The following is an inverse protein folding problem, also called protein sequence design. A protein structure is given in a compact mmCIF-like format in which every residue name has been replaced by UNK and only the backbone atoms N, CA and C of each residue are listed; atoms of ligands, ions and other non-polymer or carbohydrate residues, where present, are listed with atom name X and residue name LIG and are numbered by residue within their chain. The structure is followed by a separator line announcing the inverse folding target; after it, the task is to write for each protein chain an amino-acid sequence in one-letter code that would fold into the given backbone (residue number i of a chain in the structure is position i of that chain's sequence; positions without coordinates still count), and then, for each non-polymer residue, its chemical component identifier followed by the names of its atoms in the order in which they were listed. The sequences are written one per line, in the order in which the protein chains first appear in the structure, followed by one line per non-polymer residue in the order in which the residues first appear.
data_IF_314673716025
#
_entry.id   IF_314673716025
#
_cell.length_a   1.000
_cell.length_b   1.000
_cell.length_c   1.000
_cell.angle_alpha   90.00
_cell.angle_beta   90.00
_cell.angle_gamma   90.00
#
_symmetry.space_group_name_H-M   'P 1'
#
loop_
_entity.id
_entity.type
_entity.pdbx_description
1 polymer ?
#
# COMPACT_ATOMS: atom_id res chain seq x y z
N UNK A 1 -8.83 21.60 -37.05
CA UNK A 1 -9.94 21.64 -35.86
C UNK A 1 -10.22 20.15 -35.82
N UNK A 2 -9.17 19.02 -35.11
CA UNK A 2 -9.59 18.06 -34.87
C UNK A 2 -10.25 17.56 -33.92
N UNK A 3 -11.44 17.32 -34.16
CA UNK A 3 -12.35 16.73 -33.04
C UNK A 3 -11.63 15.70 -32.16
N UNK A 4 -11.57 16.26 -31.14
CA UNK A 4 -10.74 14.93 -30.15
C UNK A 4 -11.80 14.24 -28.47
N UNK A 5 -12.92 13.92 -29.42
CA UNK A 5 -14.22 13.67 -27.91
C UNK A 5 -14.51 12.51 -28.25
N UNK A 6 -14.12 11.77 -29.10
CA UNK A 6 -14.76 10.13 -29.39
C UNK A 6 -14.15 9.47 -28.35
N UNK A 7 -14.55 9.38 -26.92
CA UNK A 7 -14.58 7.98 -26.22
C UNK A 7 -14.82 7.08 -26.16
N UNK A 8 -14.01 5.73 -26.05
CA UNK A 8 -14.38 4.74 -27.01
C UNK A 8 -15.86 4.09 -26.31
N UNK A 9 -16.66 3.82 -27.67
CA UNK A 9 -18.10 3.42 -27.22
C UNK A 9 -17.79 2.27 -26.03
N UNK A 10 -19.06 2.38 -25.37
CA UNK A 10 -19.60 1.09 -24.64
C UNK A 10 -19.51 0.08 -25.10
N UNK A 11 -18.84 -1.18 -24.55
CA UNK A 11 -19.65 -2.68 -24.82
C UNK A 11 -21.13 -2.56 -24.83
N UNK A 12 -21.73 -2.95 -25.55
CA UNK A 12 -23.08 -3.26 -26.21
C UNK A 12 -24.07 -3.57 -25.29
N UNK A 13 -23.59 -4.15 -24.03
CA UNK A 13 -24.86 -4.57 -23.01
C UNK A 13 -24.29 -3.49 -21.38
N UNK A 14 -24.06 -2.48 -21.79
CA UNK A 14 -24.05 -1.72 -20.68
C UNK A 14 -25.77 -1.06 -20.18
N UNK A 15 -26.49 -1.56 -20.70
CA UNK A 15 -27.92 -1.12 -20.23
C UNK A 15 -28.37 -1.84 -19.13
N UNK A 16 -27.57 -2.87 -18.50
CA UNK A 16 -27.78 -3.15 -17.49
C UNK A 16 -26.68 -2.95 -16.14
N UNK A 17 -25.82 -1.71 -16.57
CA UNK A 17 -25.09 -1.51 -14.87
C UNK A 17 -25.66 -0.42 -14.60
N UNK A 18 -25.03 -0.20 -12.90
CA UNK A 18 -25.32 0.32 -12.28
C UNK A 18 -24.19 1.72 -12.41
N UNK A 19 -24.70 2.72 -12.17
CA UNK A 19 -24.01 4.24 -12.08
C UNK A 19 -24.19 4.43 -10.60
N UNK A 20 -23.37 4.72 -9.79
CA UNK A 20 -23.24 5.34 -8.40
C UNK A 20 -22.16 6.56 -8.72
N UNK A 21 -22.89 7.70 -8.24
CA UNK A 21 -22.21 8.93 -7.84
C UNK A 21 -20.96 8.47 -6.82
N UNK A 22 -19.79 9.25 -7.42
CA UNK A 22 -18.75 9.26 -6.31
C UNK A 22 -18.89 9.31 -4.93
N UNK A 23 -19.82 10.70 -4.62
CA UNK A 23 -20.56 11.01 -3.03
C UNK A 23 -21.11 9.88 -2.47
N UNK A 24 -21.86 9.09 -3.18
CA UNK A 24 -22.72 8.11 -2.76
C UNK A 24 -21.71 6.83 -2.82
N UNK A 25 -20.90 6.58 -3.46
CA UNK A 25 -20.05 5.60 -3.38
C UNK A 25 -19.02 5.42 -2.34
N UNK A 26 -19.45 6.20 -0.97
CA UNK A 26 -18.78 5.84 0.47
C UNK A 26 -19.71 5.42 1.62
N UNK A 27 -20.46 4.39 1.23
CA UNK A 27 -21.31 4.36 2.16
C UNK A 27 -20.95 3.16 3.55
N UNK A 28 -21.43 3.75 4.23
CA UNK A 28 -21.15 3.57 5.79
C UNK A 28 -21.41 2.38 6.18
N UNK A 29 -22.05 1.87 5.56
CA UNK A 29 -23.10 0.42 5.76
C UNK A 29 -22.32 -0.65 5.32
N UNK A 30 -21.01 -0.67 4.07
CA UNK A 30 -20.38 -1.16 3.34
C UNK A 30 -19.01 -1.55 4.66
N UNK A 31 -19.10 -0.73 5.53
CA UNK A 31 -17.64 -0.51 6.31
C UNK A 31 -17.62 -2.24 7.11
N UNK A 32 -16.93 -3.08 6.72
CA UNK A 32 -16.01 -4.26 7.48
C UNK A 32 -15.56 -3.60 8.98
N UNK A 33 -15.91 -4.41 9.75
CA UNK A 33 -15.16 -4.03 11.31
C UNK A 33 -13.86 -3.68 11.58
N UNK A 34 -13.50 -2.64 12.46
CA UNK A 34 -12.08 -3.15 12.76
C UNK A 34 -11.63 -4.48 13.27
N UNK A 35 -10.43 -4.38 12.68
CA UNK A 35 -9.13 -5.66 13.26
C UNK A 35 -8.24 -5.00 13.31
N UNK A 36 -7.05 -5.42 14.44
CA UNK A 36 -6.02 -5.73 15.09
C UNK A 36 -5.31 -7.02 14.48
N UNK A 37 -4.05 -7.11 13.65
CA UNK A 37 -3.32 -8.04 12.87
C UNK A 37 -2.19 -7.61 13.42
N UNK A 38 -1.45 -9.04 14.13
CA UNK A 38 -0.15 -9.01 14.09
C UNK A 38 0.85 -9.77 13.28
N UNK A 39 1.45 -8.97 12.26
CA UNK A 39 2.54 -9.19 11.51
C UNK A 39 3.92 -9.44 12.20
N UNK A 40 4.43 -10.23 12.19
CA UNK A 40 5.76 -10.98 12.44
C UNK A 40 6.89 -10.78 10.93
N UNK A 41 8.36 -9.92 11.02
CA UNK A 41 9.33 -9.76 9.95
C UNK A 41 10.02 -10.49 10.41
N UNK A 42 11.22 -10.94 9.89
CA UNK A 42 12.50 -11.27 9.64
C UNK A 42 13.33 -10.01 9.15
N UNK A 43 13.79 -9.72 10.24
CA UNK A 43 14.62 -8.32 10.03
C UNK A 43 16.12 -8.91 10.35
N UNK A 44 17.07 -8.72 9.52
CA UNK A 44 18.55 -8.70 9.97
C UNK A 44 19.25 -7.97 10.70
N UNK A 45 20.37 -8.70 11.29
CA UNK A 45 21.18 -7.86 12.35
C UNK A 45 21.69 -6.73 12.12
N UNK A 46 21.73 -6.67 11.00
CA UNK A 46 22.70 -5.17 10.23
C UNK A 46 21.70 -4.31 10.24
N UNK A 47 20.40 -4.39 10.07
CA UNK A 47 19.08 -3.48 10.61
C UNK A 47 18.81 -2.91 11.77
N UNK A 48 18.83 -4.06 12.63
CA UNK A 48 18.36 -3.66 14.12
C UNK A 48 18.96 -2.93 14.98
N UNK A 49 20.02 -2.44 14.75
CA UNK A 49 20.89 -1.15 15.16
C UNK A 49 21.72 -0.36 14.33
N UNK A 50 20.52 -0.21 13.18
CA UNK A 50 21.40 0.81 12.31
C UNK A 50 21.25 1.85 12.07
N UNK A 51 19.61 2.59 12.91
CA UNK A 51 19.70 3.90 13.11
C UNK A 51 20.82 4.37 14.57
N UNK A 52 21.02 3.60 15.12
CA UNK A 52 22.03 3.92 16.46
C UNK A 52 22.60 5.43 16.50
N UNK A 53 23.03 5.82 15.46
CA UNK A 53 24.42 6.78 15.83
C UNK A 53 22.92 8.20 15.39
N UNK A 54 22.03 7.62 14.89
CA UNK A 54 20.93 8.66 14.22
C UNK A 54 19.45 8.69 15.48
N UNK A 55 19.59 8.21 16.23
CA UNK A 55 18.25 7.95 16.61
C UNK A 55 17.70 8.84 17.46
N UNK A 56 18.40 9.59 18.22
CA UNK A 56 18.48 10.57 19.03
C UNK A 56 17.69 12.06 18.06
N UNK A 57 18.36 12.23 16.82
CA UNK A 57 17.80 13.46 15.72
C UNK A 57 16.23 12.65 15.76
N UNK A 58 15.85 11.16 15.52
CA UNK A 58 14.75 10.85 15.35
C UNK A 58 13.72 10.49 16.21
N UNK A 59 13.13 11.96 17.12
CA UNK A 59 12.13 11.20 17.93
C UNK A 59 10.76 10.16 17.60
N UNK A 60 10.55 10.91 16.62
CA UNK A 60 9.22 10.20 16.07
C UNK A 60 8.95 9.84 14.72
N UNK A 61 10.37 9.51 13.97
CA UNK A 61 10.42 9.06 12.39
C UNK A 61 9.32 8.79 11.76
N UNK A 62 8.73 9.40 10.53
CA UNK A 62 8.25 8.98 9.19
C UNK A 62 9.03 8.82 8.26
N UNK A 63 9.26 7.24 7.95
CA UNK A 63 10.34 7.02 6.62
C UNK A 63 9.12 6.64 5.20
N UNK A 64 9.60 7.54 4.70
CA UNK A 64 8.82 7.35 3.36
C UNK A 64 10.07 6.59 2.14
N UNK A 65 9.65 5.21 1.52
CA UNK A 65 10.53 4.25 0.65
C UNK A 65 9.52 4.50 -0.71
N UNK A 66 10.15 5.54 -2.00
CA UNK A 66 9.64 5.47 -3.10
C UNK A 66 10.73 4.56 -4.26
N UNK A 67 10.97 2.71 -4.60
CA UNK A 67 11.97 2.30 -5.08
C UNK A 67 11.48 3.02 -6.17
N UNK A 68 12.39 3.60 -7.20
CA UNK A 68 12.16 3.73 -8.38
C UNK A 68 13.00 3.44 -9.74
N UNK A 69 12.27 3.09 -11.01
CA UNK A 69 13.48 2.23 -12.35
C UNK A 69 14.14 3.49 -12.54
N UNK A 70 13.78 4.63 -12.50
CA UNK A 70 14.73 5.59 -13.13
C UNK A 70 14.87 7.15 -12.10
N UNK A 71 14.42 7.23 -10.81
CA UNK A 71 13.95 8.09 -10.31
C UNK A 71 13.71 7.62 -8.49
N UNK A 72 14.77 6.70 -7.55
CA UNK A 72 14.32 6.38 -6.23
C UNK A 72 14.58 7.56 -5.35
N UNK A 73 13.53 7.61 -3.95
CA UNK A 73 13.69 8.59 -3.10
C UNK A 73 13.25 7.74 -1.58
N UNK A 74 14.27 8.09 -0.90
CA UNK A 74 14.28 7.76 0.86
C UNK A 74 13.90 8.99 1.44
N UNK A 75 12.63 9.55 2.31
CA UNK A 75 12.59 10.43 3.05
C UNK A 75 12.43 10.30 4.40
N UNK A 76 13.11 10.87 5.18
CA UNK A 76 12.36 11.02 6.41
C UNK A 76 12.31 12.07 7.23
N UNK A 77 10.61 11.98 8.04
CA UNK A 77 10.41 13.55 8.61
C UNK A 77 10.75 13.06 10.02
N UNK A 78 11.52 13.63 10.60
CA UNK A 78 12.30 13.31 11.97
C UNK A 78 11.50 13.24 13.07
N UNK A 79 10.00 14.38 12.74
CA UNK A 79 9.05 14.35 13.66
C UNK A 79 7.64 15.28 12.73
N UNK A 80 6.80 14.26 12.59
CA UNK A 80 5.64 14.50 11.95
C UNK A 80 5.39 16.48 11.93
N UNK A 81 5.44 17.46 13.48
CA UNK A 81 5.27 18.42 13.50
C UNK A 81 6.33 19.69 13.25
N UNK A 82 7.41 18.74 13.31
CA UNK A 82 8.84 19.32 12.95
C UNK A 82 8.96 20.50 11.27
N UNK A 83 8.10 20.21 10.67
CA UNK A 83 8.10 20.97 9.33
C UNK A 83 9.56 20.54 8.59
N UNK A 84 10.11 19.26 8.60
CA UNK A 84 11.43 19.34 9.02
C UNK A 84 11.59 18.10 7.89
N UNK A 85 12.29 18.12 6.38
CA UNK A 85 11.96 16.70 5.91
C UNK A 85 13.63 16.65 5.24
N UNK A 86 14.04 15.43 5.99
CA UNK A 86 15.80 14.76 5.47
C UNK A 86 14.90 13.94 4.17
N UNK A 87 15.77 14.45 2.73
CA UNK A 87 15.69 13.57 1.44
C UNK A 87 16.66 12.85 0.88
N UNK A 88 16.70 11.31 0.49
CA UNK A 88 17.99 10.75 -0.64
C UNK A 88 17.59 10.88 -1.20
N UNK A 89 17.41 11.37 -2.65
CA UNK A 89 16.83 11.64 -4.32
C UNK A 89 18.50 10.89 -5.10
N UNK A 90 17.47 9.29 -5.95
CA UNK A 90 18.35 9.32 -7.00
C UNK A 90 18.06 8.93 -7.90
N UNK A 91 18.73 9.01 -9.58
CA UNK A 91 18.37 8.75 -10.52
C UNK A 91 18.49 7.25 -10.74
N UNK A 92 20.01 6.80 -10.52
CA UNK A 92 20.68 5.82 -11.30
C UNK A 92 21.20 4.65 -9.77
N UNK A 93 21.75 5.53 -9.05
CA UNK A 93 22.34 4.62 -7.95
C UNK A 93 22.12 5.49 -6.79
N UNK A 94 21.89 4.44 -5.47
CA UNK A 94 21.85 5.15 -3.98
C UNK A 94 23.10 5.94 -3.79
N UNK A 95 24.45 5.33 -4.48
CA UNK A 95 25.65 6.13 -3.76
C UNK A 95 26.23 7.31 -4.90
N UNK A 96 25.35 7.93 -5.95
CA UNK A 96 25.05 8.74 -6.39
C UNK A 96 23.82 9.99 -5.70
N UNK A 97 23.45 9.40 -4.94
CA UNK A 97 22.30 9.89 -4.74
C UNK A 97 22.45 11.44 -4.72
N UNK A 98 21.58 12.50 -4.57
CA UNK A 98 21.58 13.78 -4.06
C UNK A 98 20.87 13.75 -2.25
N UNK A 99 21.38 14.22 -1.04
CA UNK A 99 21.28 14.64 0.04
C UNK A 99 20.74 15.84 0.25
N UNK A 100 19.26 16.01 0.70
CA UNK A 100 18.76 17.79 0.94
C UNK A 100 17.74 17.74 2.56
N UNK A 101 18.26 18.80 3.16
CA UNK A 101 17.09 18.82 4.52
C UNK A 101 16.34 20.16 3.80
N UNK A 102 15.14 19.99 3.97
CA UNK A 102 13.96 21.11 4.22
C UNK A 102 14.06 21.34 5.11
N UNK A 103 14.16 22.92 6.10
CA UNK A 103 12.86 23.12 7.12
C UNK A 103 12.54 24.29 7.44
N UNK A 104 12.13 25.05 7.89
CA UNK A 104 11.80 26.27 8.34
C UNK A 104 12.94 27.00 9.24
N UNK A 105 13.46 26.39 9.81
CA UNK A 105 14.88 26.96 10.63
C UNK A 105 16.55 26.89 10.21
N UNK A 106 16.94 27.71 9.82
CA UNK A 106 17.92 27.79 9.18
C UNK A 106 19.27 26.87 9.07
N UNK A 107 19.30 26.66 10.16
CA UNK A 107 20.21 25.14 10.23
C UNK A 107 19.59 24.04 11.75
N UNK A 108 19.01 23.49 11.18
CA UNK A 108 18.13 22.37 11.72
C UNK A 108 19.09 21.11 12.51
N UNK A 109 20.38 20.85 11.76
CA UNK A 109 21.16 19.96 12.03
C UNK A 109 22.37 20.43 12.26
N UNK A 110 23.16 20.75 12.74
CA UNK A 110 24.83 20.19 12.66
C UNK A 110 25.44 19.96 11.25
N UNK A 111 26.63 20.30 11.02
CA UNK A 111 27.44 19.40 10.06
C UNK A 111 27.86 17.96 10.02
N UNK A 112 28.00 17.58 11.57
CA UNK A 112 28.29 16.27 11.74
C UNK A 112 26.87 15.59 11.58
N UNK A 113 25.56 16.23 12.62
CA UNK A 113 24.57 15.57 12.19
C UNK A 113 24.17 15.36 11.34
N UNK A 114 24.36 16.17 10.18
CA UNK A 114 24.08 16.11 8.59
C UNK A 114 24.76 15.29 8.15
N UNK A 115 25.70 14.55 8.46
CA UNK A 115 26.53 13.82 7.63
C UNK A 115 26.33 12.27 8.31
N UNK A 116 26.36 12.40 10.07
CA UNK A 116 25.52 11.11 9.93
C UNK A 116 23.75 10.90 9.78
N UNK A 117 23.20 11.70 9.45
CA UNK A 117 21.39 11.56 8.63
C UNK A 117 22.06 10.86 7.31
N UNK A 118 22.65 11.49 6.27
CA UNK A 118 23.07 11.06 5.13
C UNK A 118 23.60 9.51 5.10
N UNK A 119 24.91 9.57 5.60
CA UNK A 119 25.34 8.09 5.96
C UNK A 119 24.42 7.23 6.38
N UNK A 120 23.64 7.27 7.01
CA UNK A 120 22.23 6.35 7.43
C UNK A 120 21.69 6.23 6.59
N UNK A 121 21.14 7.04 6.00
CA UNK A 121 19.73 7.44 4.74
C UNK A 121 20.45 6.78 3.61
N UNK A 122 21.42 7.06 3.18
CA UNK A 122 22.71 5.90 1.79
C UNK A 122 22.55 4.78 2.25
N UNK A 123 22.82 4.06 3.69
CA UNK A 123 23.25 2.42 4.32
C UNK A 123 21.99 2.40 4.33
N UNK A 124 20.90 2.73 4.50
CA UNK A 124 19.12 2.33 4.50
C UNK A 124 18.91 2.28 2.83
N UNK A 125 19.11 3.57 2.35
CA UNK A 125 18.34 3.09 1.28
C UNK A 125 19.18 1.70 0.25
N UNK A 126 20.53 1.65 0.50
CA UNK A 126 21.05 0.24 -0.31
C UNK A 126 20.71 -0.74 0.36
N UNK A 127 20.39 -0.68 1.49
CA UNK A 127 19.77 -2.46 2.30
C UNK A 127 18.51 -2.24 1.87
N UNK A 128 17.33 -1.31 1.60
CA UNK A 128 16.27 -1.78 1.05
C UNK A 128 16.24 -2.24 -0.40
N UNK A 129 16.76 -1.54 -1.24
CA UNK A 129 17.27 -1.89 -2.58
C UNK A 129 17.66 -3.54 -2.43
N UNK A 130 18.69 -3.65 -1.33
CA UNK A 130 18.92 -5.05 -1.47
C UNK A 130 17.92 -6.38 -1.06
N UNK A 131 16.96 -5.69 -0.28
CA UNK A 131 16.12 -6.21 0.20
C UNK A 131 14.34 -6.19 -0.57
N UNK A 132 14.05 -5.59 -1.38
CA UNK A 132 13.34 -5.29 -2.30
C UNK A 132 12.27 -6.68 -2.22
N UNK A 133 12.65 -7.52 -3.03
CA UNK A 133 12.01 -8.63 -2.92
C UNK A 133 11.83 -9.16 -1.52
N UNK A 134 12.53 -9.74 -0.82
CA UNK A 134 12.07 -10.04 0.22
C UNK A 134 10.85 -8.99 1.13
N UNK A 135 10.78 -7.81 0.71
CA UNK A 135 10.01 -6.79 1.62
C UNK A 135 8.46 -6.85 0.60
N UNK A 136 8.50 -7.18 -0.90
CA UNK A 136 7.11 -7.56 -1.24
C UNK A 136 6.62 -8.81 -1.07
N UNK A 137 7.83 -9.99 -1.01
CA UNK A 137 7.22 -11.26 0.20
C UNK A 137 6.41 -11.01 1.14
N UNK A 138 6.89 -10.06 1.89
CA UNK A 138 6.66 -9.83 3.55
C UNK A 138 5.60 -9.74 3.20
N UNK A 139 4.87 -8.02 2.38
CA UNK A 139 3.54 -7.88 2.18
C UNK A 139 2.79 -8.75 1.93
N UNK A 140 2.90 -9.11 0.81
CA UNK A 140 2.03 -9.85 0.25
C UNK A 140 1.51 -11.48 0.85
N UNK A 141 2.72 -12.15 1.61
CA UNK A 141 2.06 -13.05 2.69
C UNK A 141 1.17 -12.41 2.96
N UNK A 142 1.41 -11.14 3.94
CA UNK A 142 0.35 -10.63 5.13
C UNK A 142 -0.79 -10.16 4.59
N UNK A 143 -0.62 -9.71 3.37
CA UNK A 143 -2.19 -9.18 2.75
C UNK A 143 -3.22 -10.59 2.61
N UNK A 144 -2.08 -11.67 1.96
CA UNK A 144 -3.01 -13.01 1.89
C UNK A 144 -3.19 -13.54 3.30
N UNK A 145 -2.45 -13.53 3.90
CA UNK A 145 -3.05 -14.40 5.28
C UNK A 145 -3.84 -13.75 6.18
N UNK A 146 -4.02 -12.25 6.10
CA UNK A 146 -5.36 -11.60 6.81
C UNK A 146 -6.53 -11.50 5.61
N UNK A 147 -6.31 -11.34 4.33
CA UNK A 147 -7.49 -11.72 3.57
C UNK A 147 -7.85 -13.23 3.28
N UNK A 148 -6.68 -14.39 4.36
CA UNK A 148 -7.60 -15.47 4.94
C UNK A 148 -8.34 -15.29 5.82
N UNK A 149 -8.53 -14.71 6.36
CA UNK A 149 -9.03 -14.27 7.71
C UNK A 149 -8.22 -14.55 8.95
N UNK A 150 -7.31 -15.00 9.02
CA UNK A 150 -5.70 -14.72 9.94
C UNK A 150 -5.48 -13.62 10.29
N UNK A 151 -5.71 -13.46 12.12
CA UNK A 151 -5.65 -12.10 12.44
C UNK A 151 -3.82 -12.35 12.42
N UNK A 152 -3.03 -12.94 12.59
CA UNK A 152 -1.32 -13.37 12.88
C UNK A 152 -1.27 -13.82 10.85
N UNK A 153 0.24 -13.02 10.68
CA UNK A 153 1.21 -13.51 9.45
C UNK A 153 2.43 -13.62 10.19
N UNK A 154 3.03 -14.57 10.09
CA UNK A 154 4.21 -15.03 10.53
C UNK A 154 5.53 -15.46 9.49
N UNK A 155 6.54 -14.98 8.74
CA UNK A 155 7.37 -15.56 8.42
C UNK A 155 7.48 -17.10 8.03
N UNK A 156 7.67 -17.80 7.12
CA UNK A 156 7.49 -19.20 6.91
C UNK A 156 8.37 -20.38 8.00
N UNK A 157 8.45 -20.74 8.26
CA UNK A 157 9.43 -21.75 8.91
C UNK A 157 10.65 -22.27 8.29
N UNK A 158 11.91 -21.91 8.78
CA UNK A 158 12.90 -22.48 8.06
C UNK A 158 13.42 -20.71 7.62
N UNK A 159 13.06 -19.93 8.08
CA UNK A 159 13.96 -18.61 6.97
C UNK A 159 14.61 -18.24 8.10
N UNK A 160 16.49 -19.05 8.74
CA UNK A 160 17.06 -18.15 9.08
C UNK A 160 17.51 -16.95 8.29
N UNK A 161 17.53 -15.74 8.76
CA UNK A 161 19.11 -14.52 9.32
C UNK A 161 18.40 -13.50 9.80
N UNK A 162 18.10 -13.26 11.04
CA UNK A 162 17.33 -12.48 11.84
C UNK A 162 16.93 -12.57 13.17
N UNK A 163 16.47 -11.50 13.67
CA UNK A 163 15.82 -11.75 15.01
C UNK A 163 13.92 -11.85 13.92
N UNK A 164 13.17 -12.40 15.06
CA UNK A 164 11.66 -11.64 14.17
C UNK A 164 11.49 -10.68 15.18
N UNK A 165 10.78 -9.47 14.49
CA UNK A 165 10.10 -8.34 15.41
C UNK A 165 8.64 -8.39 14.88
N UNK A 166 7.26 -7.84 15.61
CA UNK A 166 6.13 -7.79 15.44
C UNK A 166 5.79 -6.97 15.33
N UNK A 167 5.20 -6.12 14.87
CA UNK A 167 3.84 -5.28 14.69
C UNK A 167 2.88 -5.73 14.35
N UNK A 168 2.06 -4.55 14.97
CA UNK A 168 0.38 -4.67 14.98
C UNK A 168 0.22 -3.84 14.47
N UNK A 169 -0.87 -4.15 13.50
CA UNK A 169 -1.36 -3.19 12.23
C UNK A 169 -3.25 -3.46 12.63
N UNK A 170 -3.68 -1.90 12.18
CA UNK A 170 -5.50 -1.84 12.14
C UNK A 170 -5.86 -1.89 10.40
N UNK A 171 -6.57 -2.52 10.31
CA UNK A 171 -7.17 -2.88 9.35
C UNK A 171 -9.25 -3.54 9.09
N UNK A 172 -9.28 -2.85 8.18
CA UNK A 172 -10.63 -3.22 7.73
C UNK A 172 -11.09 -4.74 6.96
N UNK A 173 -9.82 -5.37 6.28
CA UNK A 173 -9.91 -6.10 6.05
C UNK A 173 -10.89 -7.23 6.05
N UNK A 174 -12.01 -7.60 5.66
CA UNK A 174 -13.14 -8.52 6.67
C UNK A 174 -12.42 -10.40 6.19
N UNK A 175 -13.23 -10.70 7.20
CA UNK A 175 -12.66 -12.56 7.18
C UNK A 175 -13.54 -12.92 6.37
N UNK A 176 -13.17 -14.14 5.40
CA UNK A 176 -13.95 -14.49 4.49
C UNK A 176 -15.48 -15.10 4.94
N UNK A 177 -16.21 -14.74 4.41
CA UNK A 177 -17.39 -15.45 4.87
C UNK A 177 -17.74 -17.07 3.91
N UNK A 178 -16.93 -18.24 5.13
CA UNK A 178 -17.09 -19.23 4.37
C UNK A 178 -18.67 -20.23 3.93
N UNK A 179 -19.47 -18.91 4.11
CA UNK A 179 -21.32 -19.49 3.84
C UNK A 179 -21.55 -18.74 2.50
N UNK A 180 -20.52 -17.43 2.20
CA UNK A 180 -20.77 -17.21 0.98
C UNK A 180 -20.49 -17.93 -0.22
N UNK A 181 -21.16 -17.84 -1.17
CA UNK A 181 -20.64 -18.46 -2.82
C UNK A 181 -19.31 -17.99 -3.51
N UNK A 182 -18.89 -16.94 -3.12
CA UNK A 182 -17.62 -15.66 -3.30
C UNK A 182 -17.19 -15.67 -2.15
N UNK A 183 -16.43 -16.25 -1.58
CA UNK A 183 -16.07 -16.18 0.20
C UNK A 183 -14.64 -14.90 0.35
N UNK A 184 -14.05 -14.98 -1.18
CA UNK A 184 -12.81 -13.82 -1.47
C UNK A 184 -12.96 -13.44 -3.27
N UNK A 185 -13.20 -12.19 -3.40
CA UNK A 185 -12.74 -11.73 -4.88
C UNK A 185 -11.93 -11.10 -5.00
N UNK A 186 -10.96 -10.94 -5.58
CA UNK A 186 -9.38 -10.37 -6.11
C UNK A 186 -9.99 -9.29 -7.47
N UNK A 187 -9.42 -8.13 -7.33
CA UNK A 187 -10.02 -7.10 -8.45
C UNK A 187 -8.13 -6.92 -8.66
N UNK A 188 -8.76 -7.45 -10.33
CA UNK A 188 -7.33 -7.19 -11.78
C UNK A 188 -7.69 -6.03 -12.23
N UNK A 189 -6.47 -5.15 -12.37
CA UNK A 189 -6.23 -4.05 -12.93
C UNK A 189 -6.12 -4.50 -14.46
N UNK A 190 -6.95 -3.88 -15.23
CA UNK A 190 -6.65 -4.23 -16.68
C UNK A 190 -5.17 -4.41 -17.51
N UNK A 191 -5.06 -4.91 -18.13
CA UNK A 191 -3.76 -5.09 -19.00
C UNK A 191 -3.70 -4.04 -19.90
N UNK A 192 -2.13 -3.78 -20.14
CA UNK A 192 -2.50 -1.96 -21.16
C UNK A 192 -2.94 -1.99 -22.43
N UNK A 193 -3.37 -3.07 -22.57
CA UNK A 193 -4.72 -3.31 -24.02
C UNK A 193 -5.71 -2.86 -23.64
N UNK A 194 -6.49 -2.97 -22.95
CA UNK A 194 -7.96 -2.66 -22.44
C UNK A 194 -7.81 -1.53 -21.81
N UNK A 195 -8.20 -0.09 -21.64
CA UNK A 195 -8.04 1.11 -21.24
C UNK A 195 -9.12 1.24 -20.42
N UNK A 196 -9.79 0.84 -19.01
CA UNK A 196 -9.92 0.91 -18.26
C UNK A 196 -11.61 0.64 -17.37
N UNK A 197 -11.56 -0.89 -17.42
CA UNK A 197 -12.02 -1.68 -16.89
C UNK A 197 -11.17 -2.72 -15.61
N UNK A 198 -11.77 -2.39 -14.09
CA UNK A 198 -11.02 -3.32 -13.15
C UNK A 198 -12.21 -4.91 -13.53
N UNK A 199 -11.48 -6.14 -13.09
CA UNK A 199 -12.06 -6.95 -13.27
C UNK A 199 -12.42 -7.70 -11.76
N UNK A 200 -13.38 -8.11 -11.02
CA UNK A 200 -13.15 -9.34 -10.15
C UNK A 200 -14.01 -10.48 -10.53
N UNK A 201 -12.44 -11.18 -9.97
CA UNK A 201 -12.19 -12.39 -9.73
C UNK A 201 -12.37 -13.53 -8.74
N UNK A 202 -13.49 -14.16 -8.65
CA UNK A 202 -13.34 -15.37 -7.57
C UNK A 202 -11.95 -15.96 -7.46
N UNK A 203 -11.71 -15.65 -5.77
CA UNK A 203 -10.12 -16.16 -5.89
C UNK A 203 -10.04 -17.95 -5.75
N UNK A 204 -11.30 -18.50 -5.82
CA UNK A 204 -11.72 -19.94 -5.40
C UNK A 204 -11.14 -20.54 -6.95
N UNK A 205 -11.71 -20.26 -7.88
CA UNK A 205 -12.32 -21.04 -9.22
C UNK A 205 -11.53 -19.93 -10.62
N UNK A 206 -11.45 -18.75 -10.12
CA UNK A 206 -11.13 -17.33 -10.91
C UNK A 206 -12.04 -17.01 -12.35
N UNK A 207 -13.49 -17.52 -11.45
CA UNK A 207 -14.48 -17.06 -12.34
C UNK A 207 -14.86 -15.69 -12.31
N UNK A 208 -15.37 -14.84 -13.17
CA UNK A 208 -14.85 -13.41 -13.60
C UNK A 208 -16.65 -13.15 -12.82
N UNK A 209 -16.67 -12.32 -12.14
CA UNK A 209 -17.83 -12.03 -11.42
C UNK A 209 -18.62 -10.79 -11.90
N UNK A 210 -17.54 -9.51 -12.78
CA UNK A 210 -18.37 -8.51 -13.14
C UNK A 210 -17.05 -7.63 -13.63
N UNK A 211 -17.22 -6.81 -13.54
CA UNK A 211 -16.34 -5.20 -13.72
C UNK A 211 -16.51 -3.91 -13.32
N UNK A 212 -15.71 -3.37 -12.37
CA UNK A 212 -16.05 -1.39 -12.41
C UNK A 212 -15.07 -0.61 -13.76
N UNK A 213 -15.83 0.38 -13.89
CA UNK A 213 -15.47 1.26 -14.44
C UNK A 213 -14.75 2.96 -14.12
N UNK A 214 -14.09 3.61 -13.74
CA UNK A 214 -14.15 5.13 -13.26
C UNK A 214 -14.70 5.66 -14.31
N UNK A 215 -15.71 6.26 -14.04
CA UNK A 215 -15.73 7.73 -15.03
C UNK A 215 -15.81 9.37 -14.63
N UNK A 216 -14.42 9.59 -15.61
CA UNK A 216 -13.65 11.02 -14.86
C UNK A 216 -13.83 11.83 -16.43
N UNK A 217 -14.11 13.21 -15.64
CA UNK A 217 -14.55 14.63 -16.50
C UNK A 217 -12.73 14.69 -16.48
N UNK A 218 -12.18 15.17 -17.09
CA UNK A 218 -11.00 15.59 -17.52
C UNK A 218 -9.74 15.53 -16.17
N UNK A 219 -10.23 13.95 -16.01
CA UNK A 219 -9.41 13.29 -14.96
C UNK A 219 -9.82 13.33 -13.50
N UNK A 220 -10.68 14.21 -13.54
CA UNK A 220 -11.61 14.27 -12.10
C UNK A 220 -12.49 12.97 -12.09
N UNK A 221 -12.34 11.84 -11.38
CA UNK A 221 -13.83 11.02 -10.89
C UNK A 221 -14.94 11.52 -10.37
N UNK A 222 -15.83 11.34 -11.26
CA UNK A 222 -17.30 12.23 -11.05
C UNK A 222 -18.41 10.95 -10.55
N UNK A 223 -17.89 9.75 -11.15
CA UNK A 223 -18.99 8.38 -10.80
C UNK A 223 -18.23 7.66 -11.22
N UNK A 224 -18.79 5.80 -11.21
CA UNK A 224 -18.55 4.61 -10.90
C UNK A 224 -19.38 4.02 -11.81
N UNK A 225 -19.13 2.94 -12.39
CA UNK A 225 -19.92 1.96 -12.97
C UNK A 225 -19.82 0.62 -12.72
N UNK A 226 -20.63 -0.46 -12.49
CA UNK A 226 -21.04 -1.39 -12.20
C UNK A 226 -21.25 -2.38 -12.97
N UNK A 227 -20.74 -3.30 -13.30
CA UNK A 227 -21.32 -4.36 -14.14
C UNK A 227 -21.37 -5.92 -13.95
N UNK A 228 -22.63 -6.55 -13.33
CA UNK A 228 -22.76 -8.01 -13.61
C UNK A 228 -22.13 -8.71 -14.26
N UNK A 229 -21.10 -9.63 -14.34
CA UNK A 229 -21.35 -10.42 -15.91
C UNK A 229 -22.04 -11.22 -16.11
N UNK A 230 -22.51 -11.42 -17.28
CA UNK A 230 -24.37 -11.60 -17.92
C UNK A 230 -24.15 -13.58 -16.96
N UNK A 231 -22.72 -13.66 -17.35
CA UNK A 231 -23.51 -15.66 -17.14
C UNK A 231 -23.66 -15.73 -15.10
N UNK A 232 -23.81 -14.61 -14.23
CA UNK A 232 -23.53 -14.73 -13.00
C UNK A 232 -24.94 -14.25 -12.41
N UNK A 233 -25.54 -14.90 -11.71
CA UNK A 233 -27.11 -14.05 -11.11
C UNK A 233 -27.20 -14.47 -9.94
N UNK A 234 -26.06 -15.14 -8.68
CA UNK A 234 -25.76 -14.52 -7.38
C UNK A 234 -25.82 -13.41 -7.27
N UNK A 235 -24.80 -12.36 -8.05
CA UNK A 235 -23.85 -11.11 -7.69
C UNK A 235 -24.65 -10.47 -8.01
N UNK A 236 -24.49 -9.40 -6.72
CA UNK A 236 -25.86 -7.86 -7.16
C UNK A 236 -24.55 -7.11 -7.31
N UNK A 237 -25.08 -5.66 -8.52
CA UNK A 237 -23.76 -4.48 -8.04
C UNK A 237 -23.79 -4.06 -6.88
N UNK A 238 -24.31 -4.08 -5.77
CA UNK A 238 -23.83 -3.30 -4.30
C UNK A 238 -22.65 -4.63 -3.44
N UNK A 239 -22.86 -6.11 -4.03
CA UNK A 239 -21.74 -6.88 -3.65
C UNK A 239 -20.17 -6.43 -5.19
N UNK A 240 -20.72 -6.44 -5.92
CA UNK A 240 -19.03 -5.31 -6.55
C UNK A 240 -18.45 -4.18 -5.81
N UNK A 241 -19.29 -3.48 -5.40
CA UNK A 241 -18.60 -2.07 -4.46
C UNK A 241 -18.21 -2.58 -3.25
N UNK A 242 -19.03 -4.03 -2.82
CA UNK A 242 -18.38 -4.22 -1.20
C UNK A 242 -16.94 -5.14 -1.30
N UNK A 243 -16.45 -5.59 -2.83
CA UNK A 243 -15.37 -6.11 -3.04
C UNK A 243 -14.39 -5.16 -3.21
N UNK A 244 -14.88 -4.32 -3.78
CA UNK A 244 -14.11 -3.08 -4.38
C UNK A 244 -13.37 -2.47 -3.35
N UNK A 245 -14.12 -2.28 -2.32
CA UNK A 245 -13.79 -1.52 -0.64
C UNK A 245 -12.93 -2.44 -0.03
N UNK A 246 -13.09 -3.50 -0.10
CA UNK A 246 -11.92 -4.71 0.14
C UNK A 246 -10.88 -4.73 -0.31
N UNK A 247 -10.75 -4.63 -2.11
CA UNK A 247 -9.71 -4.61 -2.42
C UNK A 247 -9.08 -3.17 -2.20
N UNK A 248 -9.10 -2.01 -1.77
CA UNK A 248 -8.47 -0.45 -1.11
C UNK A 248 -8.50 -1.09 -0.06
N UNK A 249 -9.09 -1.52 0.75
CA UNK A 249 -8.28 -2.12 2.44
C UNK A 249 -7.27 -2.90 2.04
N UNK A 250 -7.36 -3.87 1.33
CA UNK A 250 -6.42 -4.94 1.32
C UNK A 250 -4.57 -3.95 0.77
N UNK A 251 -5.19 -3.26 -0.29
CA UNK A 251 -3.66 -1.70 -0.53
C UNK A 251 -3.74 -1.28 0.51
N UNK A 252 -4.07 -0.48 1.12
CA UNK A 252 -3.72 0.42 2.25
C UNK A 252 -3.50 -0.74 3.40
N UNK A 253 -3.65 -1.88 3.92
CA UNK A 253 -3.04 -3.16 4.44
C UNK A 253 -1.96 -3.24 3.84
N UNK A 254 -1.06 -3.27 2.47
CA UNK A 254 -0.50 -3.60 1.94
C UNK A 254 0.75 -2.49 2.05
N UNK A 255 0.26 -0.84 2.01
CA UNK A 255 1.15 0.14 2.21
C UNK A 255 1.31 0.15 3.78
N UNK A 256 0.72 -0.12 5.05
CA UNK A 256 1.18 -0.23 5.95
C UNK A 256 1.78 -1.35 6.65
N UNK A 257 2.02 -2.42 5.93
CA UNK A 257 2.67 -3.64 5.95
C UNK A 257 4.25 -3.19 5.84
N UNK A 258 4.24 -2.80 4.30
CA UNK A 258 5.50 -1.98 3.50
C UNK A 258 5.86 -0.91 4.48
N UNK A 259 5.48 -0.09 4.83
CA UNK A 259 5.58 1.36 6.27
C UNK A 259 6.54 0.69 7.41
N UNK A 260 6.06 -0.37 7.54
CA UNK A 260 6.09 -0.62 8.68
C UNK A 260 7.52 -1.62 8.74
N UNK A 261 7.49 -2.60 7.68
CA UNK A 261 8.69 -3.07 7.38
C UNK A 261 9.99 -2.37 6.83
N UNK A 262 9.50 -1.63 5.87
CA UNK A 262 10.49 -0.01 5.71
C UNK A 262 11.38 0.59 6.82
N UNK A 263 10.60 0.65 8.16
CA UNK A 263 11.21 1.15 8.99
C UNK A 263 12.21 0.47 9.64
N UNK A 264 11.90 -1.15 10.22
CA UNK A 264 12.37 -2.04 10.86
C UNK A 264 14.00 -2.54 9.88
N UNK A 265 13.38 -2.52 8.63
CA UNK A 265 14.75 -2.23 7.91
C UNK A 265 15.72 -0.82 7.71
N UNK A 266 15.22 0.06 8.33
CA UNK A 266 16.52 1.22 8.21
C UNK A 266 16.26 1.10 10.10
N UNK A 267 16.30 0.14 10.70
CA UNK A 267 16.32 0.09 12.03
C UNK A 267 16.33 0.85 13.15
N UNK A 268 14.72 1.59 12.67
CA UNK A 268 13.69 2.75 13.28
C UNK A 268 12.57 1.16 14.12
N UNK A 269 12.05 1.73 15.07
CA UNK A 269 10.75 0.78 15.46
C UNK A 269 9.67 0.82 14.46
N UNK A 270 8.79 0.28 14.42
CA UNK A 270 7.67 -0.11 13.32
C UNK A 270 7.02 1.53 13.84
N UNK A 271 6.26 1.89 12.74
CA UNK A 271 6.21 2.87 13.79
C UNK A 271 4.56 2.60 14.01
N UNK A 272 3.83 3.44 15.40
CA UNK A 272 2.50 2.80 16.27
C UNK A 272 1.20 2.94 14.85
N UNK A 273 1.24 2.11 14.69
CA UNK A 273 -0.69 1.75 13.34
C UNK A 273 -0.97 2.84 14.07
N UNK A 274 -1.27 3.76 13.28
CA UNK A 274 -2.35 4.95 13.39
C UNK A 274 -3.83 4.37 13.41
N UNK A 275 -4.44 4.30 14.76
CA UNK A 275 -5.93 3.69 15.70
C UNK A 275 -6.38 5.18 15.11
N UNK A 276 -7.06 4.73 14.07
CA UNK A 276 -7.65 5.54 13.62
C UNK A 276 -9.60 5.32 14.51
N UNK A 277 -9.18 5.80 15.71
CA UNK A 277 -10.12 6.06 16.75
C UNK A 277 -11.75 6.68 15.90
N UNK A 278 -12.72 5.71 15.35
CA UNK A 278 -13.87 6.49 14.72
C UNK A 278 -14.62 7.93 15.65
#
# INVERSE_FOLDING_TARGET
MTDSTLRPPLPDDMSQAVTVRRDDDVAPSLASPWREVRIDFVVPESSAAAAGEVRRLLPEPELHWAPGLRRGTLAVLPHPAALTRVLLSWEWTVAAADFSVHSFDDAPFSADERAALESWLRSAAARLQLLDGALEAAVERAVTDVASGSDRSAPPAGVPDGPVVGAVLGTRVAVPDARSAHPRVDVALPDGADPGWEVFVDAVDGERLGYRRTLDDDGEPYAFSYLVADHVDDVSPDDLRHWHDQHIHRQLLADDVRQAYVHLLAGLDAPASVTYSG
#
